data_IF_211407327811
#
_entry.id   IF_211407327811
#
_cell.length_a   1.000
_cell.length_b   1.000
_cell.length_c   1.000
_cell.angle_alpha   90.00
_cell.angle_beta   90.00
_cell.angle_gamma   90.00
#
_symmetry.space_group_name_H-M   'P 1'
#
loop_
_entity.id
_entity.type
_entity.pdbx_description
1 polymer ?
#
# COMPACT_ATOMS: atom_id res chain seq x y z
N UNK A 1 28.82 -4.27 17.24
CA UNK A 1 27.57 -3.34 15.71
C UNK A 1 27.98 -2.17 15.62
N UNK A 2 28.66 -2.07 13.88
CA UNK A 2 28.54 -1.06 13.53
C UNK A 2 27.33 -0.23 13.01
N UNK A 3 26.58 0.51 13.17
CA UNK A 3 25.52 1.56 12.59
C UNK A 3 25.60 1.72 11.63
N UNK A 4 25.05 2.05 10.40
CA UNK A 4 24.52 2.15 9.41
C UNK A 4 24.98 3.87 9.17
N UNK A 5 25.80 4.19 8.94
CA UNK A 5 26.14 6.26 8.90
C UNK A 5 25.47 6.35 7.60
N UNK A 6 24.92 5.82 6.32
CA UNK A 6 24.49 6.51 5.59
C UNK A 6 22.87 7.45 5.51
N UNK A 7 23.17 8.54 5.68
CA UNK A 7 21.56 9.18 5.88
C UNK A 7 20.25 8.60 4.99
N UNK A 8 20.80 7.96 3.65
CA UNK A 8 19.47 7.89 3.16
C UNK A 8 19.03 6.39 3.65
N UNK A 9 19.64 5.81 4.28
CA UNK A 9 19.35 4.23 5.36
C UNK A 9 18.28 4.58 6.03
N UNK A 10 18.47 5.71 7.25
CA UNK A 10 17.77 6.31 8.06
C UNK A 10 16.21 6.92 7.71
N UNK A 11 16.76 7.81 6.42
CA UNK A 11 15.63 8.68 6.26
C UNK A 11 14.40 7.37 5.32
N UNK A 12 15.23 6.78 4.80
CA UNK A 12 13.92 5.42 4.07
C UNK A 12 13.28 4.36 4.79
N UNK A 13 14.30 3.81 6.07
CA UNK A 13 13.05 3.38 7.35
C UNK A 13 12.60 3.93 7.67
N UNK A 14 12.71 5.17 8.35
CA UNK A 14 12.06 5.58 9.12
C UNK A 14 10.58 6.32 8.54
N UNK A 15 11.08 6.52 7.07
CA UNK A 15 9.77 6.77 6.37
C UNK A 15 8.76 5.85 6.20
N UNK A 16 9.59 4.46 6.04
CA UNK A 16 8.96 3.43 5.79
C UNK A 16 8.06 3.01 6.98
N UNK A 17 8.55 3.13 8.29
CA UNK A 17 8.24 3.17 9.55
C UNK A 17 7.05 3.35 9.73
N UNK A 18 7.23 4.88 9.31
CA UNK A 18 6.42 5.69 9.44
C UNK A 18 4.59 5.53 8.87
N UNK A 19 5.35 5.09 7.34
CA UNK A 19 3.75 4.51 6.43
C UNK A 19 2.66 4.00 7.41
N UNK A 20 3.51 2.87 8.00
CA UNK A 20 2.81 1.68 8.98
C UNK A 20 2.73 2.04 9.75
N UNK A 21 3.25 2.78 10.56
CA UNK A 21 2.21 3.41 12.08
C UNK A 21 1.52 4.18 11.59
N UNK A 22 1.37 5.11 10.79
CA UNK A 22 -0.06 6.11 10.77
C UNK A 22 -1.11 5.90 9.75
N UNK A 23 -1.14 4.33 8.71
CA UNK A 23 -1.75 3.45 8.43
C UNK A 23 -2.49 2.70 9.39
N UNK A 24 -1.89 1.89 10.35
CA UNK A 24 -2.30 1.60 11.62
C UNK A 24 -2.95 1.99 12.44
N UNK A 25 -2.43 3.24 12.87
CA UNK A 25 -3.12 4.52 13.87
C UNK A 25 -4.32 4.73 13.06
N UNK A 26 -4.74 4.79 11.78
CA UNK A 26 -5.41 6.01 11.26
C UNK A 26 -6.51 4.98 10.96
N UNK A 27 -5.87 3.96 10.80
CA UNK A 27 -7.12 2.72 10.21
C UNK A 27 -7.82 2.24 11.83
N UNK A 28 -7.16 1.94 12.44
CA UNK A 28 -7.94 1.65 13.73
C UNK A 28 -8.66 2.36 14.04
N UNK A 29 -8.18 3.60 14.61
CA UNK A 29 -9.48 4.66 14.86
C UNK A 29 -10.51 5.23 13.87
N UNK A 30 -10.13 5.09 12.49
CA UNK A 30 -11.44 4.66 11.75
C UNK A 30 -12.45 3.90 11.91
N UNK A 31 -11.61 2.43 12.12
CA UNK A 31 -12.63 1.16 12.52
C UNK A 31 -13.77 1.36 13.32
N UNK A 32 -12.42 1.83 14.85
CA UNK A 32 -13.61 1.95 16.01
C UNK A 32 -14.51 2.84 15.93
N UNK A 33 -14.17 4.14 15.60
CA UNK A 33 -15.23 5.12 15.07
C UNK A 33 -16.33 4.34 14.07
N UNK A 34 -16.18 3.91 13.39
CA UNK A 34 -17.59 3.20 12.43
C UNK A 34 -17.81 2.36 12.83
N UNK A 35 -17.72 1.54 13.74
CA UNK A 35 -18.13 0.39 14.30
C UNK A 35 -19.06 1.24 15.29
N UNK A 36 -18.80 2.50 16.31
CA UNK A 36 -20.19 2.92 16.92
C UNK A 36 -20.44 3.25 16.19
N UNK A 37 -20.78 4.06 14.85
CA UNK A 37 -21.69 4.62 14.04
C UNK A 37 -22.29 3.86 13.28
N UNK A 38 -21.94 2.35 13.22
CA UNK A 38 -22.84 0.98 13.10
C UNK A 38 -22.75 1.55 11.05
N UNK A 39 -21.61 1.99 10.54
CA UNK A 39 -21.10 2.53 9.23
C UNK A 39 -20.68 1.28 8.72
N UNK A 40 -21.18 0.38 8.25
CA UNK A 40 -20.16 -0.89 7.35
C UNK A 40 -19.13 -0.29 6.31
N UNK A 41 -19.83 0.30 5.73
CA UNK A 41 -18.65 1.46 4.77
C UNK A 41 -17.51 1.95 5.14
N UNK A 42 -17.88 2.47 5.82
CA UNK A 42 -16.55 3.11 6.80
C UNK A 42 -15.60 2.07 7.61
N UNK A 43 -16.60 1.06 8.18
CA UNK A 43 -15.15 0.27 8.61
C UNK A 43 -14.60 -0.43 7.88
N UNK A 44 -15.07 -0.82 6.15
CA UNK A 44 -14.36 -1.55 5.34
C UNK A 44 -12.82 -0.46 4.76
N UNK A 45 -13.51 0.47 4.53
CA UNK A 45 -12.34 1.82 4.60
C UNK A 45 -11.09 1.83 5.26
N UNK A 46 -11.82 1.91 6.78
CA UNK A 46 -10.32 1.98 7.77
C UNK A 46 -10.15 0.33 7.87
N UNK A 47 -10.25 -0.46 7.34
CA UNK A 47 -9.70 -1.70 7.31
C UNK A 47 -8.91 -1.39 5.94
N UNK A 48 -9.43 -0.86 4.75
CA UNK A 48 -8.50 -0.83 3.54
C UNK A 48 -6.75 0.13 4.02
N UNK A 49 -7.47 1.14 4.87
CA UNK A 49 -6.37 2.46 5.18
C UNK A 49 -5.51 1.53 6.28
N UNK A 50 -5.69 0.60 6.93
CA UNK A 50 -5.25 -0.89 7.76
C UNK A 50 -3.86 -1.48 6.81
N UNK A 51 -4.37 -1.96 6.12
CA UNK A 51 -3.42 -2.83 4.44
C UNK A 51 -2.61 -1.84 3.78
N UNK A 52 -3.23 -0.89 3.72
CA UNK A 52 -2.04 0.39 3.15
C UNK A 52 -1.05 0.32 3.38
N UNK A 53 -1.23 0.41 5.09
CA UNK A 53 0.18 0.70 5.66
C UNK A 53 1.14 -0.70 5.69
N UNK A 54 0.36 -1.83 5.84
CA UNK A 54 0.97 -2.92 5.52
C UNK A 54 1.68 -3.07 4.54
N UNK A 55 1.53 -2.41 3.02
CA UNK A 55 2.71 -2.64 1.86
C UNK A 55 3.76 -2.01 2.38
N UNK A 56 4.21 -1.71 3.33
CA UNK A 56 5.84 -1.02 3.77
C UNK A 56 6.66 -1.60 4.57
N UNK A 57 5.99 -3.35 5.05
CA UNK A 57 6.20 -3.98 5.88
C UNK A 57 7.90 -3.91 6.04
N UNK A 58 8.03 -4.77 4.50
CA UNK A 58 9.36 -5.19 3.79
C UNK A 58 10.32 -4.33 4.69
N UNK A 59 10.45 -3.56 4.16
CA UNK A 59 11.34 -2.15 4.24
C UNK A 59 10.93 -1.66 5.89
N UNK A 60 10.19 -1.46 6.53
CA UNK A 60 10.32 -0.89 7.79
C UNK A 60 10.68 -2.51 8.84
N UNK A 61 10.37 -4.05 8.23
CA UNK A 61 11.10 -4.72 8.90
C UNK A 61 12.71 -4.85 8.37
N UNK A 62 12.97 -4.71 7.68
CA UNK A 62 14.63 -4.60 7.62
C UNK A 62 15.07 -3.53 7.76
N UNK A 63 14.25 -2.27 8.27
CA UNK A 63 15.64 -0.97 8.85
C UNK A 63 15.45 -1.83 9.84
N UNK A 64 14.78 -2.36 10.83
CA UNK A 64 14.92 -2.72 12.44
C UNK A 64 15.66 -3.32 12.68
N UNK A 65 15.82 -4.75 11.34
CA UNK A 65 16.70 -5.48 11.44
C UNK A 65 18.20 -5.33 11.54
N UNK A 66 18.37 -4.50 10.30
CA UNK A 66 19.66 -3.96 10.47
C UNK A 66 19.95 -3.12 11.62
N UNK A 67 18.98 -2.16 12.00
CA UNK A 67 19.40 -1.68 13.79
C UNK A 67 19.76 -2.81 14.72
N UNK A 68 18.61 -3.78 14.71
CA UNK A 68 19.26 -4.66 16.43
C UNK A 68 20.03 -5.80 15.91
N UNK A 69 20.25 -6.19 14.67
CA UNK A 69 20.93 -7.21 14.31
C UNK A 69 22.29 -6.80 13.81
N UNK A 70 22.60 -5.70 12.65
CA UNK A 70 23.31 -5.14 11.84
C UNK A 70 23.87 -6.04 10.76
N UNK A 71 22.36 -6.64 9.96
CA UNK A 71 22.41 -7.28 9.07
C UNK A 71 21.06 -6.86 8.27
N UNK A 72 20.83 -6.93 7.34
CA UNK A 72 19.31 -7.01 6.02
C UNK A 72 18.64 -8.18 6.37
N UNK A 73 17.50 -8.40 6.31
CA UNK A 73 16.38 -9.24 5.82
C UNK A 73 17.15 -10.74 5.46
N UNK A 74 18.41 -10.06 4.55
CA UNK A 74 18.97 -11.01 3.62
C UNK A 74 19.60 -12.11 4.33
N UNK A 75 18.92 -13.41 4.33
CA UNK A 75 19.46 -14.74 4.92
C UNK A 75 19.60 -15.62 3.45
N UNK A 76 20.95 -16.70 3.43
CA UNK A 76 20.91 -17.30 2.46
C UNK A 76 19.69 -18.92 2.40
N UNK A 77 18.96 -19.04 3.69
CA UNK A 77 17.94 -19.32 3.58
C UNK A 77 16.56 -19.37 3.48
N UNK A 78 16.94 -17.95 3.25
CA UNK A 78 14.98 -17.15 3.40
C UNK A 78 15.61 -16.06 2.11
N UNK A 79 16.45 -15.56 2.16
CA UNK A 79 16.92 -14.21 1.84
C UNK A 79 16.55 -13.63 0.48
N UNK A 80 16.00 -14.22 -0.76
CA UNK A 80 15.54 -13.97 -1.92
C UNK A 80 14.63 -13.49 -2.49
N UNK A 81 13.74 -13.48 -1.08
CA UNK A 81 11.94 -13.13 -0.84
C UNK A 81 11.34 -12.20 0.41
N UNK A 82 11.90 -12.48 1.26
CA UNK A 82 10.96 -11.96 2.59
C UNK A 82 10.80 -10.70 2.75
N UNK A 83 11.72 -9.95 2.37
CA UNK A 83 11.80 -8.26 2.03
C UNK A 83 10.34 -8.35 1.02
N UNK A 84 10.56 -8.64 -0.42
CA UNK A 84 9.40 -8.63 -1.38
C UNK A 84 8.01 -9.08 -0.98
N UNK A 85 8.18 -10.47 -0.45
CA UNK A 85 7.00 -10.92 0.51
C UNK A 85 6.69 -10.12 1.33
N UNK A 86 6.99 -9.44 2.66
CA UNK A 86 6.27 -8.47 3.62
C UNK A 86 6.03 -7.49 2.56
N UNK A 87 6.44 -6.72 1.83
CA UNK A 87 6.28 -5.60 1.36
C UNK A 87 4.96 -5.80 0.42
N UNK A 88 4.88 -6.89 -0.34
CA UNK A 88 3.10 -7.12 -1.35
C UNK A 88 2.25 -8.10 -0.67
N UNK A 89 2.88 -9.00 0.15
CA UNK A 89 1.75 -9.80 0.46
C UNK A 89 0.15 -8.97 0.99
N UNK A 90 0.34 -8.24 1.05
CA UNK A 90 -0.59 -6.85 1.88
C UNK A 90 -2.02 -6.37 0.91
N UNK A 91 -1.24 -6.36 -0.91
CA UNK A 91 -2.13 -6.34 -1.32
C UNK A 91 -3.04 -6.87 -2.01
N UNK A 92 -3.53 -8.18 -1.70
CA UNK A 92 -4.78 -8.94 -2.45
C UNK A 92 -5.19 -8.86 -1.40
N UNK A 93 -5.21 -8.40 0.02
CA UNK A 93 -6.20 -8.12 1.25
C UNK A 93 -7.06 -6.71 0.88
N UNK A 94 -5.88 -6.04 0.58
CA UNK A 94 -6.20 -4.31 0.62
C UNK A 94 -6.94 -4.02 -0.85
N UNK A 95 -6.63 -4.91 -1.67
CA UNK A 95 -7.41 -4.48 -3.42
C UNK A 95 -8.77 -5.03 -2.98
N UNK A 96 -9.41 -6.37 -2.32
CA UNK A 96 -10.75 -6.64 -2.42
C UNK A 96 -11.18 -5.86 -1.60
N UNK A 97 -11.00 -5.47 -0.85
CA UNK A 97 -11.50 -4.53 0.45
C UNK A 97 -11.92 -3.07 -0.79
N UNK A 98 -11.07 -2.79 -1.16
CA UNK A 98 -10.73 -1.28 -1.75
C UNK A 98 -12.00 -1.45 -3.03
N UNK A 99 -11.64 -2.98 -3.64
CA UNK A 99 -12.96 -3.16 -4.88
C UNK A 99 -14.02 -3.32 -4.44
N UNK A 100 -14.29 -3.86 -3.08
CA UNK A 100 -15.74 -3.64 -2.49
C UNK A 100 -16.58 -2.30 -2.16
N UNK A 101 -15.68 -1.37 -1.37
CA UNK A 101 -15.49 -0.28 -1.75
C UNK A 101 -16.02 0.60 -3.04
N UNK A 102 -15.06 0.68 -4.30
CA UNK A 102 -15.24 0.57 -5.53
C UNK A 102 -16.66 0.30 -6.14
N UNK A 103 -17.04 -1.09 -5.73
CA UNK A 103 -18.39 -1.47 -6.03
C UNK A 103 -19.38 -0.85 -5.40
N UNK A 104 -19.20 -0.39 -4.22
CA UNK A 104 -20.59 0.01 -3.37
C UNK A 104 -20.69 1.36 -4.04
N UNK A 105 -19.74 2.33 -4.61
CA UNK A 105 -19.33 3.73 -4.73
C UNK A 105 -20.93 3.31 -6.32
N UNK A 106 -19.86 2.84 -7.56
CA UNK A 106 -20.60 2.74 -8.64
C UNK A 106 -21.24 1.97 -9.50
N UNK A 107 -20.95 0.66 -8.77
CA UNK A 107 -21.92 -0.18 -9.40
C UNK A 107 -22.62 -1.47 -8.46
N UNK A 108 -23.15 -0.81 -7.49
CA UNK A 108 -23.81 -1.71 -6.12
C UNK A 108 -24.49 -2.82 -6.46
N UNK A 109 -25.12 -3.09 -7.08
CA UNK A 109 -25.75 -4.29 -7.87
C UNK A 109 -25.60 -5.52 -8.44
N UNK A 110 -23.57 -4.85 -8.65
CA UNK A 110 -22.73 -5.82 -9.49
C UNK A 110 -21.93 -5.84 -8.65
N UNK A 111 -21.81 -5.37 -7.62
CA UNK A 111 -20.34 -5.09 -6.38
C UNK A 111 -19.44 -6.34 -6.19
N UNK A 112 -20.38 -7.32 -6.05
CA UNK A 112 -19.47 -8.66 -6.15
C UNK A 112 -18.93 -9.53 -7.15
N UNK A 113 -19.33 -9.28 -8.71
CA UNK A 113 -18.76 -9.57 -9.78
C UNK A 113 -17.50 -8.79 -9.79
N UNK A 114 -17.17 -7.54 -9.51
CA UNK A 114 -15.96 -6.95 -9.24
C UNK A 114 -15.19 -7.65 -8.06
N UNK A 115 -15.54 -7.96 -6.95
CA UNK A 115 -15.15 -8.68 -6.06
C UNK A 115 -14.16 -9.65 -5.99
N UNK A 116 -15.33 -10.29 -6.55
CA UNK A 116 -14.94 -11.83 -7.19
C UNK A 116 -13.65 -12.19 -8.01
N UNK A 117 -13.56 -11.20 -9.08
CA UNK A 117 -12.64 -10.59 -10.08
C UNK A 117 -11.58 -10.65 -9.62
N UNK A 118 -11.33 -9.36 -8.74
CA UNK A 118 -10.19 -8.93 -7.96
C UNK A 118 -9.15 -10.00 -6.81
N UNK A 119 -9.99 -10.90 -6.94
CA UNK A 119 -9.94 -11.89 -5.15
C UNK A 119 -9.17 -13.06 -6.44
N UNK A 120 -9.90 -13.43 -6.99
CA UNK A 120 -9.52 -14.23 -8.36
C UNK A 120 -7.89 -13.54 -8.57
N UNK A 121 -7.90 -12.67 -9.07
CA UNK A 121 -6.57 -12.15 -9.77
C UNK A 121 -5.58 -11.77 -8.68
N UNK A 122 -6.07 -11.69 -6.86
CA UNK A 122 -4.76 -11.41 -6.14
C UNK A 122 -4.17 -12.70 -5.86
N UNK A 123 -5.25 -13.37 -5.74
CA UNK A 123 -4.97 -15.16 -5.36
C UNK A 123 -3.56 -15.81 -6.31
N UNK A 124 -3.39 -15.25 -7.95
CA UNK A 124 -3.09 -15.32 -9.00
C UNK A 124 -1.70 -14.28 -8.59
N UNK A 125 -1.87 -13.50 -8.00
CA UNK A 125 -0.79 -12.92 -8.01
C UNK A 125 0.00 -13.26 -6.38
N UNK A 126 -0.37 -13.80 -5.67
CA UNK A 126 -0.15 -14.25 -4.16
C UNK A 126 0.22 -15.02 -4.37
N UNK A 127 0.46 -16.32 -5.88
CA UNK A 127 0.89 -17.55 -5.75
C UNK A 127 2.09 -16.99 -6.74
N UNK A 128 2.07 -16.40 -7.77
CA UNK A 128 3.72 -15.40 -7.97
C UNK A 128 4.87 -15.26 -7.49
N UNK A 129 3.85 -14.34 -6.15
CA UNK A 129 4.72 -13.75 -5.51
C UNK A 129 5.38 -14.88 -4.12
N UNK A 130 4.53 -15.61 -4.07
CA UNK A 130 5.15 -16.88 -3.11
C UNK A 130 5.84 -17.64 -3.57
N UNK A 131 5.28 -18.25 -4.75
CA UNK A 131 6.46 -19.40 -5.41
C UNK A 131 7.34 -19.57 -6.46
N UNK A 132 7.34 -18.01 -7.04
CA UNK A 132 8.18 -17.36 -7.98
C UNK A 132 8.78 -16.21 -7.31
N UNK A 133 8.83 -16.02 -6.65
CA UNK A 133 9.74 -14.99 -6.13
C UNK A 133 11.17 -14.41 -6.56
N UNK A 134 12.11 -15.07 -7.07
CA UNK A 134 13.33 -15.13 -7.67
C UNK A 134 13.24 -14.07 -9.15
N UNK A 135 11.62 -14.60 -9.55
CA UNK A 135 12.06 -13.98 -10.87
C UNK A 135 10.58 -12.78 -10.87
N UNK A 136 10.18 -12.41 -9.71
CA UNK A 136 9.11 -11.61 -9.12
C UNK A 136 10.29 -10.03 -9.03
N UNK A 137 11.18 -10.16 -8.64
CA UNK A 137 12.08 -9.33 -8.09
C UNK A 137 13.32 -9.16 -8.99
N UNK A 138 14.23 -7.82 -9.37
CA UNK A 138 15.58 -7.71 -9.48
C UNK A 138 16.09 -7.72 -7.82
N UNK A 139 17.16 -8.88 -7.58
CA UNK A 139 17.65 -8.58 -6.97
C UNK A 139 19.28 -8.57 -6.39
N UNK A 140 19.87 -7.46 -5.88
CA UNK A 140 20.90 -6.86 -6.36
C UNK A 140 21.37 -8.16 -4.74
N UNK A 141 22.46 -8.28 -4.96
CA UNK A 141 23.57 -8.07 -3.66
C UNK A 141 23.17 -7.08 -2.54
N UNK A 142 23.23 -7.60 -1.48
CA UNK A 142 22.58 -6.42 -0.16
C UNK A 142 23.57 -5.56 0.07
N UNK A 143 23.34 -4.00 -0.89
CA UNK A 143 24.39 -2.82 -0.52
C UNK A 143 24.79 -3.15 1.25
N UNK A 144 25.86 -3.27 1.77
CA UNK A 144 26.72 -3.20 2.99
C UNK A 144 26.10 -1.65 3.45
N UNK A 145 24.80 -2.22 4.48
CA UNK A 145 24.44 -0.97 5.39
C UNK A 145 23.47 -0.02 4.23
N UNK A 146 22.70 -0.43 3.36
CA UNK A 146 21.55 -0.02 2.76
C UNK A 146 20.40 -0.52 2.70
N UNK A 147 19.19 0.02 2.32
CA UNK A 147 17.92 -0.60 2.07
C UNK A 147 18.25 -1.62 1.07
N UNK A 148 17.42 -2.81 0.94
CA UNK A 148 17.24 -3.39 -0.29
C UNK A 148 16.06 -3.11 -1.30
N UNK A 149 17.07 -3.15 -2.68
CA UNK A 149 16.45 -2.81 -3.67
C UNK A 149 15.08 -3.92 -4.00
N UNK A 150 13.83 -3.92 -4.13
CA UNK A 150 12.93 -4.81 -4.10
C UNK A 150 12.19 -4.29 -5.42
N UNK A 151 12.83 -3.84 -6.27
CA UNK A 151 11.85 -3.67 -8.00
C UNK A 151 11.62 -4.78 -8.59
N UNK A 152 10.53 -4.75 -9.07
CA UNK A 152 10.06 -5.38 -10.06
C UNK A 152 10.50 -6.07 -10.98
N UNK A 153 10.81 -7.32 -11.96
CA UNK A 153 10.82 -7.53 -13.25
C UNK A 153 9.82 -6.70 -13.87
N UNK A 154 9.87 -5.75 -15.13
CA UNK A 154 8.69 -5.40 -15.69
C UNK A 154 7.87 -5.96 -16.77
N UNK A 155 8.47 -7.06 -17.34
CA UNK A 155 7.88 -7.93 -17.92
C UNK A 155 6.88 -9.28 -17.18
N UNK A 156 7.28 -9.43 -15.95
CA UNK A 156 7.07 -10.65 -14.99
C UNK A 156 5.47 -10.25 -14.53
N UNK A 157 4.37 -11.47 -14.58
CA UNK A 157 3.23 -11.19 -14.17
C UNK A 157 2.61 -10.63 -13.05
N UNK A 158 3.87 -10.94 -12.34
CA UNK A 158 3.57 -9.90 -10.65
C UNK A 158 3.30 -8.36 -11.23
N UNK A 159 4.65 -7.83 -11.75
CA UNK A 159 4.84 -6.45 -12.39
C UNK A 159 3.38 -6.06 -13.02
N UNK A 160 2.75 -7.14 -14.14
CA UNK A 160 1.45 -6.18 -14.94
C UNK A 160 0.23 -6.55 -14.37
N UNK A 161 0.26 -7.79 -13.44
CA UNK A 161 -1.04 -7.40 -12.17
C UNK A 161 -1.18 -6.14 -11.28
N UNK A 162 0.27 -5.55 -10.95
CA UNK A 162 0.47 -5.00 -9.96
C UNK A 162 -0.11 -3.51 -10.65
N UNK A 163 0.31 -3.14 -12.40
CA UNK A 163 0.10 -2.25 -12.59
C UNK A 163 -1.35 -2.10 -12.93
N UNK A 164 -2.08 -3.34 -12.91
CA UNK A 164 -3.45 -3.16 -13.17
C UNK A 164 -4.18 -2.75 -12.46
N UNK A 165 -3.88 -2.99 -11.19
CA UNK A 165 -4.25 -2.81 -9.87
C UNK A 165 -4.49 -1.74 -9.34
N UNK A 166 -3.35 -1.00 -9.59
CA UNK A 166 -3.01 0.28 -9.18
C UNK A 166 -3.94 1.38 -10.02
N UNK A 167 -4.13 1.20 -11.78
CA UNK A 167 -5.21 1.31 -12.16
C UNK A 167 -6.73 1.74 -12.01
N UNK A 168 -6.49 0.13 -11.68
CA UNK A 168 -8.45 -0.09 -11.25
C UNK A 168 -8.44 0.84 -9.65
N UNK A 169 -7.55 0.87 -8.87
CA UNK A 169 -8.03 1.65 -7.61
C UNK A 169 -8.04 3.06 -8.05
N UNK A 170 -7.19 3.72 -9.14
CA UNK A 170 -6.81 5.11 -9.54
C UNK A 170 -8.87 5.02 -10.17
N UNK A 171 -8.95 4.17 -10.88
CA UNK A 171 -10.38 4.38 -11.51
C UNK A 171 -11.40 4.06 -10.86
N UNK A 172 -11.57 3.30 -10.13
CA UNK A 172 -12.65 2.74 -9.18
C UNK A 172 -12.89 3.43 -8.14
N UNK A 173 -11.58 4.43 -7.16
CA UNK A 173 -11.57 4.74 -6.02
C UNK A 173 -11.27 6.63 -6.45
N UNK A 174 -10.37 6.20 -7.19
CA UNK A 174 -10.03 8.17 -7.26
C UNK A 174 -10.86 8.87 -8.20
N UNK A 175 -10.91 8.10 -9.26
CA UNK A 175 -12.46 8.79 -10.10
C UNK A 175 -13.89 8.43 -9.42
N UNK A 176 -13.83 7.53 -8.85
CA UNK A 176 -15.46 7.08 -8.36
C UNK A 176 -15.60 7.90 -7.32
N UNK A 177 -15.29 8.56 -6.42
CA UNK A 177 -15.14 9.12 -5.20
C UNK A 177 -15.25 10.82 -5.90
N UNK A 178 -14.49 11.33 -7.03
CA UNK A 178 -14.61 12.46 -7.24
C UNK A 178 -16.13 12.71 -7.86
N UNK A 179 -16.39 12.02 -9.04
CA UNK A 179 -17.53 11.47 -9.08
C UNK A 179 -18.75 11.63 -8.29
N UNK A 180 -18.93 11.31 -7.49
CA UNK A 180 -19.71 10.89 -5.77
C UNK A 180 -19.46 12.57 -5.31
N UNK A 181 -18.00 13.14 -5.32
CA UNK A 181 -18.28 14.51 -4.67
C UNK A 181 -19.11 15.25 -5.64
N UNK A 182 -19.14 15.26 -7.04
CA UNK A 182 -19.69 16.07 -7.89
C UNK A 182 -21.13 16.19 -7.81
N UNK A 183 -21.66 15.06 -7.01
CA UNK A 183 -23.03 14.40 -6.94
C UNK A 183 -23.36 15.03 -5.36
N UNK A 184 -23.03 15.41 -4.70
CA UNK A 184 -22.86 15.59 -3.44
C UNK A 184 -22.95 17.28 -3.23
N UNK A 185 -22.96 17.91 -1.84
CA UNK A 185 -23.13 19.40 -1.39
C UNK A 185 -22.77 19.17 0.02
N UNK A 186 -22.29 20.19 0.48
CA UNK A 186 -21.88 20.55 1.56
C UNK A 186 -20.93 20.04 2.46
N UNK A 187 -20.87 19.07 3.47
CA UNK A 187 -19.74 18.96 4.34
C UNK A 187 -19.65 17.10 3.38
N UNK A 188 -20.38 16.44 2.87
CA UNK A 188 -20.32 15.49 2.40
C UNK A 188 -19.91 15.24 1.02
N UNK A 189 -19.64 16.43 0.24
CA UNK A 189 -18.59 16.96 -0.67
C UNK A 189 -17.23 16.78 -0.83
N UNK A 190 -17.04 18.03 0.93
CA UNK A 190 -15.53 18.02 0.89
C UNK A 190 -15.09 16.46 1.22
N UNK A 191 -15.88 15.48 1.74
CA UNK A 191 -15.54 14.45 2.56
C UNK A 191 -14.94 13.41 1.25
N UNK A 192 -16.12 13.48 0.30
CA UNK A 192 -15.36 12.81 -1.07
C UNK A 192 -14.36 13.26 -1.68
N UNK A 193 -14.29 14.38 -1.57
CA UNK A 193 -13.30 14.67 -2.33
C UNK A 193 -11.96 14.78 -1.90
N UNK A 194 -11.76 14.65 -0.05
CA UNK A 194 -10.53 14.24 0.18
C UNK A 194 -10.51 12.67 0.20
N UNK A 195 -11.35 11.86 0.08
CA UNK A 195 -10.98 10.97 -0.26
C UNK A 195 -10.79 10.08 -1.84
N UNK A 196 -11.34 10.91 -2.57
CA UNK A 196 -10.76 10.78 -3.84
C UNK A 196 -9.34 11.45 -4.25
N UNK A 197 -9.09 12.65 -3.57
CA UNK A 197 -7.70 12.99 -3.66
C UNK A 197 -6.68 11.98 -3.17
N UNK A 198 -7.34 11.64 -1.95
CA UNK A 198 -6.29 10.47 -1.09
C UNK A 198 -6.15 9.36 -1.96
N UNK A 199 -7.15 8.86 -2.43
CA UNK A 199 -6.78 7.23 -3.66
C UNK A 199 -5.69 7.82 -4.82
N UNK A 200 -6.12 9.10 -5.38
CA UNK A 200 -5.28 9.33 -6.59
C UNK A 200 -3.72 9.43 -6.23
N UNK A 201 -3.33 9.93 -5.36
CA UNK A 201 -2.26 10.27 -4.40
C UNK A 201 -1.59 9.05 -4.06
N UNK A 202 -2.51 8.25 -3.37
CA UNK A 202 -2.03 6.52 -2.94
C UNK A 202 -2.17 5.79 -4.57
N UNK A 203 -2.51 5.92 -5.58
CA UNK A 203 -1.97 5.21 -6.73
C UNK A 203 -0.55 5.70 -7.27
N UNK A 204 -0.50 6.74 -7.31
CA UNK A 204 0.79 7.47 -7.79
C UNK A 204 2.10 7.27 -6.89
N UNK A 205 1.46 7.33 -5.36
CA UNK A 205 2.90 6.64 -4.76
C UNK A 205 2.85 4.95 -4.91
N UNK A 206 2.38 4.34 -4.51
CA UNK A 206 2.00 3.38 -4.78
C UNK A 206 3.05 2.84 -6.69
N UNK A 207 2.81 3.13 -7.32
CA UNK A 207 3.29 3.07 -8.71
C UNK A 207 4.77 4.11 -8.07
N UNK A 208 5.29 5.06 -7.79
CA UNK A 208 6.42 5.76 -7.31
C UNK A 208 7.30 4.43 -6.70
N UNK A 209 6.60 4.35 -5.46
CA UNK A 209 7.40 2.83 -5.12
C UNK A 209 7.65 1.97 -5.35
N UNK A 210 6.95 1.44 -6.61
CA UNK A 210 7.24 0.11 -7.39
C UNK A 210 8.58 0.22 -8.45
N UNK A 211 8.73 1.90 -8.61
CA UNK A 211 9.31 2.09 -10.51
C UNK A 211 10.58 2.92 -9.79
N UNK A 212 11.02 3.89 -8.04
CA UNK A 212 11.77 4.48 -7.87
C UNK A 212 12.91 3.82 -7.32
N UNK A 213 13.74 4.15 -7.38
CA UNK A 213 15.28 3.06 -6.83
C UNK A 213 15.22 3.84 -5.45
N UNK A 214 16.01 2.80 -4.73
CA UNK A 214 16.14 3.47 -3.20
C UNK A 214 17.02 4.76 -3.45
N UNK A 215 16.53 5.95 -2.42
CA UNK A 215 17.47 7.02 -2.71
C UNK A 215 16.35 8.16 -2.08
N UNK A 216 16.72 9.49 -2.04
CA UNK A 216 15.85 10.84 -1.92
C UNK A 216 14.16 11.10 -2.11
N UNK A 217 14.23 10.42 -3.75
CA UNK A 217 12.82 10.57 -3.98
C UNK A 217 12.11 9.36 -3.88
N UNK A 218 12.42 7.95 -3.70
CA UNK A 218 11.61 7.09 -2.81
C UNK A 218 11.23 7.49 -1.06
N UNK A 219 11.52 8.55 -0.44
CA UNK A 219 11.56 9.28 0.78
C UNK A 219 10.26 10.54 0.43
N UNK A 220 10.44 11.21 -0.82
CA UNK A 220 8.97 11.83 -1.34
C UNK A 220 8.26 11.35 -1.55
N UNK A 221 8.31 9.90 -2.21
CA UNK A 221 6.97 9.37 -2.66
C UNK A 221 6.41 8.89 -1.23
N UNK A 222 7.29 8.22 -0.59
CA UNK A 222 6.82 7.70 0.97
C UNK A 222 5.97 8.81 1.56
N UNK A 223 6.14 10.18 1.46
CA UNK A 223 5.74 11.56 2.58
C UNK A 223 3.88 11.61 1.54
N UNK A 224 4.32 11.80 0.10
CA UNK A 224 3.31 11.41 -0.55
C UNK A 224 2.11 10.52 -0.17
N UNK A 225 2.58 8.99 0.40
CA UNK A 225 1.80 7.83 0.90
C UNK A 225 1.19 8.12 2.22
N UNK A 226 1.90 8.99 2.91
CA UNK A 226 1.84 9.31 4.16
C UNK A 226 0.83 10.34 4.08
N UNK A 227 0.93 11.10 3.53
CA UNK A 227 -0.32 12.51 2.84
C UNK A 227 -1.59 11.91 2.41
N UNK A 228 -1.55 10.74 1.71
CA UNK A 228 -2.69 9.92 0.80
C UNK A 228 -3.65 9.70 1.98
N UNK A 229 -2.42 8.55 3.16
CA UNK A 229 -3.81 8.27 4.19
C UNK A 229 -4.34 8.97 4.86
N UNK A 230 -3.31 10.02 5.22
CA UNK A 230 -3.75 11.41 6.40
C UNK A 230 -5.37 11.89 5.67
N UNK A 231 -5.71 12.18 4.41
CA UNK A 231 -6.47 12.62 3.25
C UNK A 231 -7.59 11.74 3.32
N UNK A 232 -7.52 10.27 2.95
CA UNK A 232 -8.78 8.91 3.37
C UNK A 232 -9.05 8.73 4.88
N UNK A 233 -8.29 8.96 5.76
CA UNK A 233 -8.91 9.24 7.11
C UNK A 233 -9.41 10.77 7.55
N UNK A 234 -9.04 12.31 6.97
CA UNK A 234 -9.98 13.21 7.07
C UNK A 234 -11.58 12.75 6.50
N UNK A 235 -11.34 12.37 5.36
CA UNK A 235 -12.96 12.09 4.84
C UNK A 235 -13.32 10.99 5.16
N UNK A 236 -12.72 10.35 6.20
CA UNK A 236 -13.58 9.35 6.69
C UNK A 236 -14.04 9.87 8.42
N UNK A 237 -13.35 11.09 8.47
CA UNK A 237 -14.03 11.58 9.93
C UNK A 237 -14.84 12.09 10.32
N UNK A 238 -16.20 11.73 11.34
CA UNK A 238 -17.22 12.01 11.44
C UNK A 238 -17.41 13.31 12.02
#
# INVERSE_FOLDING_TARGET
MVLPTSWTFWLEGLTASSVISVGIILGLISILKARKLKAKLLTVLGLSIFFIGFLYLGPASDFLMVIITGSNLYSEIWGLGIYGILSYLWIAPALVLAMYIGGELLIPKRKWILVIFYLVLGIIFEYFLWFHTSETFVIPPPPSGEIIDSSFVTLYPTFLLMALFILSILIFHGMGFLIKAMKSTGVLRKKFLLLGFGFIIFAFAGAGDALVDPGILLVIVRLAMITSIILMYLGLKA
#
